data_IF_457839303019
#
_entry.id   IF_457839303019
#
_cell.length_a   1.000
_cell.length_b   1.000
_cell.length_c   1.000
_cell.angle_alpha   90.00
_cell.angle_beta   90.00
_cell.angle_gamma   90.00
#
_symmetry.space_group_name_H-M   'P 1'
#
loop_
_entity.id
_entity.type
_entity.pdbx_description
1 polymer ?
#
# COMPACT_ATOMS: atom_id res chain seq x y z
N UNK A 1 2.49 22.33 7.42
CA UNK A 1 3.69 21.24 6.25
C UNK A 1 2.24 20.28 6.29
N UNK A 2 1.82 19.75 7.72
CA UNK A 2 1.24 18.70 7.49
C UNK A 2 0.00 18.90 6.72
N UNK A 3 -0.57 19.98 6.28
CA UNK A 3 -1.94 20.06 5.04
C UNK A 3 -1.45 19.96 3.94
N UNK A 4 -0.44 20.05 3.58
CA UNK A 4 0.36 19.59 1.96
C UNK A 4 0.56 18.01 1.60
N UNK A 5 0.87 16.95 2.57
CA UNK A 5 0.71 15.73 2.42
C UNK A 5 -0.29 15.10 2.38
N UNK A 6 -1.72 15.26 2.80
CA UNK A 6 -2.90 15.50 2.78
C UNK A 6 -3.60 15.05 1.24
N UNK A 7 -3.42 16.15 0.01
CA UNK A 7 -4.08 16.66 -0.67
C UNK A 7 -3.21 15.71 -2.15
N UNK A 8 -2.02 15.40 -2.06
CA UNK A 8 -1.00 14.52 -2.81
C UNK A 8 -1.53 12.96 -2.99
N UNK A 9 -2.34 12.19 -1.75
CA UNK A 9 -2.44 10.45 -2.11
C UNK A 9 -3.83 10.89 -2.60
N UNK A 10 -4.25 11.83 -3.08
CA UNK A 10 -5.87 11.25 -3.43
C UNK A 10 -6.11 10.36 -4.72
N UNK A 11 -5.16 9.96 -4.78
CA UNK A 11 -4.79 9.54 -6.77
C UNK A 11 -3.91 8.60 -6.62
N UNK A 12 -3.76 7.36 -5.88
CA UNK A 12 -2.18 6.70 -5.67
C UNK A 12 -3.45 4.98 -5.84
N UNK A 13 -3.42 4.85 -7.25
CA UNK A 13 -3.50 3.37 -7.46
C UNK A 13 -2.62 2.59 -6.97
N UNK A 14 -3.22 1.29 -6.51
CA UNK A 14 -2.73 0.29 -6.07
C UNK A 14 -1.21 -0.08 -7.32
N UNK A 15 -1.64 0.03 -8.42
CA UNK A 15 -1.05 -0.36 -9.42
C UNK A 15 0.22 1.21 -9.57
N UNK A 16 0.27 2.08 -9.56
CA UNK A 16 1.07 3.33 -9.29
C UNK A 16 2.14 2.35 -8.02
N UNK A 17 1.86 1.98 -6.76
CA UNK A 17 2.66 1.69 -5.97
C UNK A 17 3.65 0.83 -6.35
N UNK A 18 2.71 0.23 -7.16
CA UNK A 18 3.30 -1.18 -7.34
C UNK A 18 4.65 -1.11 -8.66
N UNK A 19 4.43 0.15 -9.14
CA UNK A 19 5.33 -0.01 -10.66
C UNK A 19 6.17 0.89 -9.85
N UNK A 20 6.09 1.86 -8.77
CA UNK A 20 7.03 2.55 -8.31
C UNK A 20 7.88 2.10 -7.76
N UNK A 21 7.64 0.93 -6.73
CA UNK A 21 8.71 -0.71 -5.76
C UNK A 21 9.24 -1.38 -7.10
N UNK A 22 8.71 -1.54 -8.11
CA UNK A 22 9.58 -2.24 -9.31
C UNK A 22 10.80 -1.48 -10.03
N UNK A 23 10.29 0.13 -10.43
CA UNK A 23 11.28 0.71 -10.51
C UNK A 23 12.46 1.20 -9.62
N UNK A 24 12.24 0.88 -8.51
CA UNK A 24 13.25 1.21 -7.60
C UNK A 24 13.85 0.01 -7.20
N UNK A 25 13.15 -0.85 -7.45
CA UNK A 25 14.01 -2.51 -6.60
C UNK A 25 14.81 -3.01 -7.91
N UNK A 26 14.55 -2.80 -9.00
CA UNK A 26 14.53 -3.44 -10.07
C UNK A 26 15.16 -4.96 -10.15
N UNK A 27 14.29 -5.52 -9.60
CA UNK A 27 14.66 -7.15 -9.38
C UNK A 27 15.32 -7.80 -10.43
N UNK A 28 16.43 -8.76 -9.87
CA UNK A 28 16.90 -9.77 -11.35
C UNK A 28 15.71 -10.70 -11.97
N UNK A 29 14.89 -11.05 -10.81
CA UNK A 29 13.68 -11.96 -11.58
C UNK A 29 12.27 -10.88 -12.08
N UNK A 30 11.76 -11.06 -13.08
CA UNK A 30 10.61 -10.52 -13.26
C UNK A 30 9.20 -10.29 -12.16
N UNK A 31 9.55 -11.42 -11.55
CA UNK A 31 8.38 -11.94 -10.98
C UNK A 31 8.74 -11.82 -9.48
N UNK A 32 9.25 -11.66 -9.02
CA UNK A 32 9.51 -11.25 -7.79
C UNK A 32 10.54 -10.65 -7.06
N UNK A 33 10.66 -10.00 -5.85
CA UNK A 33 11.44 -9.19 -5.32
C UNK A 33 11.98 -9.91 -3.96
N UNK A 34 13.41 -10.62 -4.16
CA UNK A 34 13.90 -10.87 -3.47
C UNK A 34 14.35 -10.16 -1.80
N UNK A 35 14.91 -10.69 -1.20
CA UNK A 35 15.39 -9.77 0.00
C UNK A 35 17.42 -9.28 -0.53
N UNK A 36 17.75 -10.09 -1.40
CA UNK A 36 19.10 -9.41 -1.58
C UNK A 36 18.73 -8.60 -2.80
N UNK A 37 17.74 -8.11 -3.70
CA UNK A 37 17.11 -7.12 -4.29
C UNK A 37 16.85 -6.05 -3.29
N UNK A 38 16.08 -6.16 -2.23
CA UNK A 38 15.99 -4.81 -1.21
C UNK A 38 17.54 -4.34 -0.72
N UNK A 39 18.28 -5.43 -0.29
CA UNK A 39 19.71 -4.43 0.07
C UNK A 39 20.44 -4.16 -1.10
N UNK A 40 20.35 -4.76 -2.49
CA UNK A 40 21.12 -4.11 -3.28
C UNK A 40 20.37 -2.97 -4.07
N UNK A 41 19.19 -3.11 -3.89
CA UNK A 41 18.58 -1.02 -4.32
C UNK A 41 19.04 -0.07 -3.60
N UNK A 42 19.14 -0.55 -2.27
CA UNK A 42 19.80 0.68 -1.15
C UNK A 42 18.75 1.58 -1.02
N UNK A 43 17.64 1.27 -0.59
CA UNK A 43 16.22 1.68 -0.81
C UNK A 43 15.46 1.00 -0.03
N UNK A 44 15.86 -0.10 0.05
CA UNK A 44 14.76 -1.37 0.95
C UNK A 44 13.99 -0.32 2.96
N UNK A 45 14.51 0.04 2.81
CA UNK A 45 13.91 0.75 4.03
C UNK A 45 12.90 2.00 3.52
N UNK A 46 12.85 2.54 2.19
CA UNK A 46 11.76 3.66 1.91
C UNK A 46 11.34 2.71 1.42
N UNK A 47 11.18 1.29 0.58
CA UNK A 47 10.34 -0.04 0.19
C UNK A 47 9.29 0.10 1.53
N UNK A 48 10.06 -0.81 2.03
CA UNK A 48 9.54 -1.24 3.82
C UNK A 48 8.67 -0.35 4.43
N UNK A 49 8.79 1.09 4.05
CA UNK A 49 8.02 1.99 4.61
C UNK A 49 7.08 2.29 4.11
N UNK A 50 6.95 2.28 2.40
CA UNK A 50 5.77 2.10 1.77
C UNK A 50 4.94 0.46 1.65
N UNK A 51 5.07 -0.26 2.33
CA UNK A 51 4.44 -1.29 1.90
C UNK A 51 3.71 -1.79 3.96
N UNK A 52 4.75 -1.13 4.73
CA UNK A 52 4.53 -1.39 5.99
C UNK A 52 3.22 -1.10 6.47
N UNK A 53 2.50 -0.33 5.92
CA UNK A 53 1.10 -0.13 6.30
C UNK A 53 0.30 0.84 5.46
N UNK A 54 -0.91 0.14 4.59
CA UNK A 54 -1.82 1.38 3.97
C UNK A 54 -3.22 0.16 4.21
N UNK A 55 -3.21 -1.24 3.85
CA UNK A 55 -4.18 -1.99 3.87
C UNK A 55 -5.05 -2.40 5.37
N UNK A 56 -3.61 -2.60 6.03
CA UNK A 56 -3.76 -3.29 7.90
C UNK A 56 -4.13 -2.29 8.56
N UNK A 57 -3.59 -1.03 8.77
CA UNK A 57 -4.26 0.22 9.15
C UNK A 57 -5.70 0.49 8.68
N UNK A 58 -6.09 0.60 7.22
CA UNK A 58 -7.48 0.71 6.55
C UNK A 58 -8.23 -0.59 7.21
N UNK A 59 -8.01 -1.88 7.57
CA UNK A 59 -9.06 -2.87 7.68
C UNK A 59 -9.50 -2.98 9.39
N UNK A 60 -8.29 -2.13 9.83
CA UNK A 60 -8.25 -2.18 11.45
C UNK A 60 -9.30 -1.03 11.68
N UNK A 61 -9.09 0.34 11.26
CA UNK A 61 -9.90 1.55 11.28
C UNK A 61 -11.23 1.72 11.20
N UNK A 62 -11.34 0.82 9.91
CA UNK A 62 -13.12 0.87 8.98
C UNK A 62 -13.63 -0.48 9.66
N UNK A 63 -13.97 -1.18 10.75
CA UNK A 63 -13.56 -2.71 11.31
C UNK A 63 -15.76 -2.06 11.75
N UNK A 64 -16.39 -1.52 12.02
CA UNK A 64 -17.05 -1.21 12.94
C UNK A 64 -18.39 -0.94 11.71
N UNK A 65 -18.09 -0.25 10.62
CA UNK A 65 -18.30 0.17 8.88
C UNK A 65 -18.51 -1.30 8.35
N UNK A 66 -18.02 -2.29 8.07
CA UNK A 66 -18.00 -3.11 7.71
C UNK A 66 -18.64 -4.56 8.40
N UNK A 67 -18.95 -4.28 9.68
CA UNK A 67 -20.13 -4.94 10.31
C UNK A 67 -21.30 -4.42 10.38
N UNK A 68 -21.62 -3.04 9.76
CA UNK A 68 -22.70 -2.69 9.42
C UNK A 68 -23.33 -3.09 7.54
N UNK A 69 -21.85 -2.84 6.77
CA UNK A 69 -22.50 -3.35 5.85
C UNK A 69 -22.89 -5.36 5.98
N UNK A 70 -22.99 -5.64 6.65
CA UNK A 70 -23.40 -7.47 7.27
C UNK A 70 -25.12 -7.38 7.87
N UNK A 71 -25.46 -5.99 8.46
CA UNK A 71 -26.46 -5.92 8.96
C UNK A 71 -27.65 -5.16 8.24
N UNK A 72 -27.55 -4.68 6.98
CA UNK A 72 -28.69 -4.37 6.17
C UNK A 72 -29.92 -5.74 5.66
N UNK A 73 -31.07 -5.76 6.05
CA UNK A 73 -31.48 -6.74 5.13
C UNK A 73 -32.05 -6.24 3.98
N UNK A 74 -31.79 -7.57 3.16
CA UNK A 74 -32.42 -7.40 1.81
C UNK A 74 -33.78 -6.62 1.94
N UNK A 75 -34.50 -5.40 1.49
CA UNK A 75 -35.79 -4.86 1.35
C UNK A 75 -36.05 -4.21 -0.05
N UNK A 76 -36.27 -4.91 -1.34
CA UNK A 76 -37.08 -4.70 -2.41
C UNK A 76 -37.06 -3.64 -3.29
#
# INVERSE_FOLDING_TARGET
MTILMGKFVRNLREKDVRDEIWDMVKPADPLRITLLDLLSCKQGGTVASMLIDVCGFWAHDNRENLLQEEEEPEEE
#
